data_IF_029434228034
#
_entry.id   IF_029434228034
#
_cell.length_a   1.000
_cell.length_b   1.000
_cell.length_c   1.000
_cell.angle_alpha   90.00
_cell.angle_beta   90.00
_cell.angle_gamma   90.00
#
_symmetry.space_group_name_H-M   'P 1'
#
loop_
_entity.id
_entity.type
_entity.pdbx_description
1 polymer ?
#
# COMPACT_ATOMS: atom_id res chain seq x y z
N UNK A 1 -0.14 8.07 9.78
CA UNK A 1 0.72 7.12 10.15
C UNK A 1 1.43 6.11 8.89
N UNK A 2 2.85 6.02 9.10
CA UNK A 2 3.14 5.26 7.57
C UNK A 2 3.03 3.97 7.44
N UNK A 3 3.14 3.47 6.40
CA UNK A 3 2.69 1.75 6.27
C UNK A 3 4.15 1.33 6.91
N UNK A 4 3.64 -0.34 7.55
CA UNK A 4 5.09 -0.64 7.89
C UNK A 4 5.47 -1.43 7.11
N UNK A 5 7.32 -1.57 7.85
CA UNK A 5 8.63 -1.66 6.80
C UNK A 5 8.16 -2.90 5.87
N UNK A 6 7.61 -4.34 6.26
CA UNK A 6 7.33 -5.03 5.67
C UNK A 6 6.27 -5.23 4.41
N UNK A 7 5.36 -4.18 4.58
CA UNK A 7 3.99 -3.47 3.34
C UNK A 7 4.87 -2.72 2.93
N UNK A 8 5.68 -1.78 2.64
CA UNK A 8 6.49 -1.18 2.07
C UNK A 8 7.25 -2.13 1.04
N UNK A 9 7.83 -3.37 1.40
CA UNK A 9 9.06 -3.93 0.97
C UNK A 9 7.69 -4.56 -0.25
N UNK A 10 6.48 -4.84 0.34
CA UNK A 10 5.72 -5.51 -1.26
C UNK A 10 5.55 -4.08 -1.91
N UNK A 11 5.32 -3.05 -1.53
CA UNK A 11 4.99 -1.89 -2.32
C UNK A 11 5.91 -1.51 -3.21
N UNK A 12 7.67 -1.71 -2.75
CA UNK A 12 8.65 -0.96 -3.54
C UNK A 12 8.67 -2.67 -4.62
N UNK A 13 8.08 -3.77 -4.46
CA UNK A 13 8.04 -4.75 -5.75
C UNK A 13 7.49 -4.33 -6.54
N UNK A 14 6.07 -4.00 -6.57
CA UNK A 14 5.29 -3.64 -7.39
C UNK A 14 6.00 -2.42 -8.03
N UNK A 15 6.25 -1.28 -7.46
CA UNK A 15 6.94 0.20 -7.97
C UNK A 15 8.25 -0.30 -8.81
N UNK A 16 8.90 -1.56 -8.56
CA UNK A 16 9.92 -1.82 -10.02
C UNK A 16 9.60 -2.33 -11.02
N UNK A 17 7.99 -3.03 -10.72
CA UNK A 17 7.55 -3.12 -12.30
C UNK A 17 7.25 -2.67 -13.25
N UNK A 18 7.04 -2.84 -14.66
CA UNK A 18 7.06 -1.97 -15.74
C UNK A 18 5.31 -1.74 -16.13
N UNK A 19 5.54 -0.64 -16.26
CA UNK A 19 3.94 0.07 -16.05
C UNK A 19 4.00 1.05 -17.41
N UNK A 20 3.24 1.06 -18.17
CA UNK A 20 2.53 1.71 -19.32
C UNK A 20 2.82 3.50 -18.85
N UNK A 21 2.27 3.69 -17.74
CA UNK A 21 1.75 4.99 -17.03
C UNK A 21 2.23 5.09 -15.67
N UNK A 22 2.41 7.05 -15.62
CA UNK A 22 2.83 6.64 -13.79
C UNK A 22 1.49 6.45 -13.20
N UNK A 23 0.11 6.76 -13.32
CA UNK A 23 -0.94 6.55 -12.72
C UNK A 23 -1.44 5.51 -12.58
N UNK A 24 -1.28 4.43 -13.37
CA UNK A 24 -0.78 2.88 -13.16
C UNK A 24 0.21 2.26 -12.01
N UNK A 25 1.30 2.78 -11.87
CA UNK A 25 1.95 2.91 -10.34
C UNK A 25 1.48 3.02 -9.28
N UNK A 26 0.70 4.39 -9.38
CA UNK A 26 0.29 4.62 -8.28
C UNK A 26 -0.94 3.26 -7.78
N UNK A 27 -1.73 3.64 -8.80
CA UNK A 27 -2.67 2.53 -8.52
C UNK A 27 -2.19 1.13 -8.15
N UNK A 28 -1.54 0.59 -8.87
CA UNK A 28 -1.03 -0.55 -8.61
C UNK A 28 -0.64 -1.03 -6.78
N UNK A 29 0.28 0.39 -6.69
CA UNK A 29 0.78 0.41 -4.95
C UNK A 29 -0.20 0.54 -4.12
N UNK A 30 -1.27 1.08 -4.29
CA UNK A 30 -2.36 1.46 -3.87
C UNK A 30 -3.21 -0.23 -3.39
N UNK A 31 -3.54 -0.74 -4.59
CA UNK A 31 -4.08 -1.91 -4.48
C UNK A 31 -3.06 -2.90 -3.65
N UNK A 32 -1.76 -2.84 -3.98
CA UNK A 32 -1.40 -3.81 -2.95
C UNK A 32 -1.01 -3.67 -1.42
N UNK A 33 -1.49 -2.47 -1.00
CA UNK A 33 -2.00 -2.03 0.14
C UNK A 33 -2.95 -2.32 0.53
N UNK A 34 -3.71 -2.28 -0.06
CA UNK A 34 -5.04 -2.80 0.21
C UNK A 34 -5.20 -4.16 0.29
N UNK A 35 -4.88 -4.92 -0.24
CA UNK A 35 -4.30 -6.66 0.16
C UNK A 35 -4.42 -6.89 1.44
N UNK A 36 -3.54 -5.61 2.18
CA UNK A 36 -2.71 -5.82 3.57
C UNK A 36 -3.85 -5.25 4.41
N UNK A 37 -4.69 -4.76 4.19
CA UNK A 37 -5.84 -4.19 5.10
C UNK A 37 -5.41 -2.49 4.92
N UNK A 38 -4.72 -1.98 4.26
CA UNK A 38 -4.71 -0.58 4.31
C UNK A 38 -5.09 0.43 3.24
N UNK A 39 -5.87 1.63 3.64
CA UNK A 39 -6.50 2.14 3.03
C UNK A 39 -5.92 3.57 2.74
N UNK A 40 -5.81 4.32 1.65
CA UNK A 40 -5.14 5.78 1.44
C UNK A 40 -6.66 6.39 1.66
N UNK A 41 -5.65 7.18 2.94
CA UNK A 41 -6.76 8.65 3.73
C UNK A 41 -6.35 9.47 2.41
N UNK A 42 -7.43 10.24 2.18
CA UNK A 42 -6.95 11.82 0.67
C UNK A 42 -6.82 12.56 1.60
N UNK A 43 -7.47 12.93 3.00
CA UNK A 43 -7.38 13.99 3.89
C UNK A 43 -6.64 14.35 4.02
N UNK A 44 -5.71 13.11 5.25
CA UNK A 44 -4.86 13.09 5.88
C UNK A 44 -3.14 12.44 5.02
N UNK A 45 -3.34 12.54 3.89
CA UNK A 45 -2.47 12.30 2.75
C UNK A 45 -1.75 11.09 3.37
N UNK A 46 -2.65 10.17 3.86
CA UNK A 46 -1.59 9.21 4.61
C UNK A 46 -1.77 7.31 4.51
N UNK A 47 -1.49 6.40 4.95
CA UNK A 47 -1.87 4.88 4.47
C UNK A 47 -2.53 4.65 5.72
N UNK A 48 -4.17 4.34 6.26
CA UNK A 48 -4.86 3.75 7.73
C UNK A 48 -5.00 2.47 7.43
N UNK A 49 -4.95 1.70 8.35
CA UNK A 49 -5.22 0.61 8.82
C UNK A 49 -6.84 0.16 8.86
N UNK A 50 -7.77 -0.45 8.00
CA UNK A 50 -8.88 -0.31 7.72
C UNK A 50 -9.09 -2.04 8.48
N UNK A 51 -8.06 -2.84 8.41
CA UNK A 51 -8.36 -4.49 8.47
C UNK A 51 -9.62 -4.99 10.02
N UNK A 52 -10.12 -5.17 10.08
CA UNK A 52 -10.76 -6.37 11.19
C UNK A 52 -9.72 -7.34 11.62
N UNK A 53 -8.15 -7.88 11.17
CA UNK A 53 -7.67 -9.42 11.39
C UNK A 53 -6.11 -8.04 11.66
N UNK A 54 -5.44 -8.36 12.68
CA UNK A 54 -4.12 -7.91 13.16
C UNK A 54 -3.88 -7.63 11.98
N UNK A 55 -2.74 -6.28 11.91
CA UNK A 55 -1.44 -6.54 10.85
C UNK A 55 -0.51 -6.98 11.57
N UNK A 56 -0.25 -7.89 10.64
CA UNK A 56 0.58 -9.02 11.58
C UNK A 56 1.80 -8.83 10.98
N UNK A 57 3.18 -8.91 11.90
CA UNK A 57 3.71 -10.48 11.65
C UNK A 57 3.99 -10.75 13.29
N UNK A 58 3.76 -12.18 13.77
CA UNK A 58 4.80 -12.67 14.51
C UNK A 58 5.50 -13.16 13.69
#
# INVERSE_FOLDING_TARGET
MSLPEWVKAKCRAVIRQPVSCMSDRVDNVRAEAYKHGYLWDHLAREFVYVGDTPAYPA
#
